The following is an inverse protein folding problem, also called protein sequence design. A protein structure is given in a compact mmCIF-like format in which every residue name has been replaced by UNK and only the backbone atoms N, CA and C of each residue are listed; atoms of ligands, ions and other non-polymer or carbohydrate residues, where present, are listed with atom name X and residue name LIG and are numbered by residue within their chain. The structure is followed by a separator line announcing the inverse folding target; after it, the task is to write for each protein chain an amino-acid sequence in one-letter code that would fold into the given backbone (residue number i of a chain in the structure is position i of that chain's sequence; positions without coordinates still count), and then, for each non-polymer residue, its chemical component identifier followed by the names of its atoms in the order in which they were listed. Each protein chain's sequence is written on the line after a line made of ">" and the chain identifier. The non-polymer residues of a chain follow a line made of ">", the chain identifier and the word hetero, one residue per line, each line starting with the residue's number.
data_IF_545406810515
#
_entry.id   IF_545406810515
#
_cell.length_a   1.000
_cell.length_b   1.000
_cell.length_c   1.000
_cell.angle_alpha   90.00
_cell.angle_beta   90.00
_cell.angle_gamma   90.00
#
_symmetry.space_group_name_H-M   'P 1'
#
loop_
_entity.id
_entity.type
_entity.pdbx_description
1 polymer ?
#
# COMPACT_ATOMS: atom_id res chain seq x y z
N UNK A 1 34.53 -14.17 -12.69
CA UNK A 1 32.89 -14.16 -13.15
C UNK A 1 31.94 -14.85 -12.68
N UNK A 2 31.94 -14.41 -11.33
CA UNK A 2 30.43 -15.49 -10.90
C UNK A 2 29.11 -15.17 -11.78
N UNK A 3 29.06 -16.18 -12.27
CA UNK A 3 27.36 -16.67 -13.31
C UNK A 3 26.68 -16.23 -11.95
N UNK A 4 25.82 -15.19 -11.97
CA UNK A 4 24.99 -15.24 -10.86
C UNK A 4 23.20 -15.89 -11.89
N UNK A 5 23.10 -16.75 -11.20
CA UNK A 5 21.83 -17.78 -11.35
C UNK A 5 21.21 -17.21 -12.21
N UNK A 6 20.18 -17.59 -12.91
CA UNK A 6 19.01 -17.17 -13.26
C UNK A 6 17.99 -16.64 -12.61
N UNK A 7 16.92 -15.59 -11.97
CA UNK A 7 16.02 -15.72 -11.30
C UNK A 7 15.34 -16.86 -11.74
N UNK A 8 14.63 -17.95 -10.61
CA UNK A 8 13.18 -18.69 -11.33
C UNK A 8 11.97 -17.68 -10.94
N UNK A 9 11.07 -17.30 -11.96
CA UNK A 9 10.11 -16.73 -12.00
C UNK A 9 8.58 -17.80 -12.37
N UNK A 10 8.16 -17.72 -11.41
CA UNK A 10 6.58 -18.25 -11.77
C UNK A 10 5.64 -16.83 -12.16
N UNK A 11 5.11 -16.82 -13.17
CA UNK A 11 3.75 -16.09 -13.52
C UNK A 11 2.34 -16.50 -13.27
N UNK A 12 1.67 -15.40 -12.88
CA UNK A 12 0.21 -15.82 -12.53
C UNK A 12 -0.90 -14.30 -13.52
N UNK A 13 -1.30 -14.96 -14.19
CA UNK A 13 -2.37 -13.98 -15.21
C UNK A 13 -3.88 -15.10 -15.50
N UNK A 14 -4.74 -14.64 -15.66
CA UNK A 14 -5.98 -15.07 -16.01
C UNK A 14 -6.29 -14.63 -17.74
N UNK A 15 -5.21 -14.18 -18.18
CA UNK A 15 -5.32 -13.56 -19.50
C UNK A 15 -3.89 -14.75 -20.01
N UNK A 16 -4.21 -15.73 -20.63
CA UNK A 16 -3.43 -16.07 -21.90
C UNK A 16 -2.57 -15.68 -22.31
N UNK A 17 -2.61 -14.92 -23.34
CA UNK A 17 -1.86 -13.58 -24.17
C UNK A 17 -1.05 -12.51 -23.22
N UNK A 18 -1.15 -12.11 -22.17
CA UNK A 18 -0.52 -11.61 -20.88
C UNK A 18 0.46 -12.82 -20.69
N UNK A 19 0.08 -13.62 -20.30
CA UNK A 19 0.99 -14.87 -20.13
C UNK A 19 2.25 -15.02 -21.25
N UNK A 20 1.61 -15.55 -22.26
CA UNK A 20 2.93 -15.78 -23.73
C UNK A 20 3.58 -14.19 -23.85
N UNK A 21 3.23 -13.34 -23.45
CA UNK A 21 3.96 -12.02 -23.90
C UNK A 21 4.87 -11.92 -22.80
N UNK A 22 4.60 -11.77 -21.65
CA UNK A 22 5.82 -11.58 -20.78
C UNK A 22 6.60 -12.59 -20.58
N UNK A 23 6.02 -13.72 -20.98
CA UNK A 23 6.98 -15.01 -20.93
C UNK A 23 8.36 -14.64 -22.32
N UNK A 24 7.65 -14.01 -23.17
CA UNK A 24 8.54 -13.61 -24.60
C UNK A 24 9.40 -12.28 -24.06
N UNK A 25 8.60 -11.41 -23.27
CA UNK A 25 9.39 -10.29 -22.56
C UNK A 25 11.02 -10.68 -21.64
N UNK A 26 10.59 -11.48 -21.02
CA UNK A 26 11.47 -11.96 -19.90
C UNK A 26 12.44 -12.94 -20.84
N UNK A 27 12.02 -13.79 -21.38
CA UNK A 27 13.43 -14.36 -22.52
C UNK A 27 14.17 -15.58 -21.96
N UNK A 28 15.48 -15.07 -22.20
CA UNK A 28 16.62 -15.99 -21.77
C UNK A 28 17.09 -15.46 -20.36
N UNK A 29 16.90 -14.40 -19.53
CA UNK A 29 16.81 -13.31 -18.68
C UNK A 29 16.51 -14.04 -16.99
N UNK A 30 15.72 -14.77 -17.28
CA UNK A 30 15.10 -15.47 -15.78
C UNK A 30 14.71 -16.85 -16.47
N UNK A 31 14.35 -18.00 -15.41
CA UNK A 31 14.08 -19.34 -15.63
C UNK A 31 12.56 -19.03 -15.71
N UNK A 32 11.26 -19.06 -16.24
CA UNK A 32 10.33 -19.57 -15.92
C UNK A 32 9.46 -20.95 -15.68
N UNK A 33 9.36 -21.20 -14.39
CA UNK A 33 9.38 -22.32 -13.44
C UNK A 33 7.92 -22.52 -13.65
N UNK A 34 7.15 -21.95 -14.15
CA UNK A 34 5.29 -22.22 -14.73
C UNK A 34 4.59 -21.12 -14.74
N UNK A 35 3.73 -21.26 -14.45
CA UNK A 35 2.28 -20.09 -15.05
C UNK A 35 0.88 -20.76 -14.26
N UNK A 36 0.43 -20.16 -13.84
CA UNK A 36 -1.14 -19.69 -13.87
C UNK A 36 -1.86 -18.97 -14.05
N UNK A 37 -3.39 -19.30 -14.45
CA UNK A 37 -4.54 -18.91 -14.82
C UNK A 37 -5.66 -18.56 -13.52
N UNK A 38 -5.37 -18.86 -12.32
CA UNK A 38 -6.66 -19.25 -11.26
C UNK A 38 -5.97 -19.03 -10.10
N UNK A 39 -6.55 -18.37 -9.00
CA UNK A 39 -5.75 -18.22 -7.70
C UNK A 39 -5.54 -19.61 -7.09
N UNK A 40 -6.43 -20.37 -7.02
CA UNK A 40 -5.91 -21.65 -5.96
C UNK A 40 -4.70 -22.93 -6.82
N UNK A 41 -4.73 -22.82 -8.16
CA UNK A 41 -3.66 -23.48 -9.04
C UNK A 41 -2.26 -22.51 -8.79
N UNK A 42 -2.25 -20.96 -8.79
CA UNK A 42 -1.17 -20.42 -8.48
C UNK A 42 -0.72 -20.57 -7.09
N UNK A 43 -1.69 -20.84 -5.88
CA UNK A 43 -1.27 -21.38 -4.64
C UNK A 43 -0.32 -22.72 -5.12
N UNK A 44 -1.23 -23.48 -4.95
CA UNK A 44 -0.95 -24.78 -4.80
C UNK A 44 0.94 -24.99 -5.74
N UNK A 45 1.04 -24.57 -7.05
CA UNK A 45 2.32 -25.20 -8.04
C UNK A 45 3.25 -23.64 -7.46
N UNK A 46 2.74 -22.88 -6.92
CA UNK A 46 3.77 -21.74 -6.53
C UNK A 46 4.75 -22.84 -5.13
N UNK A 47 3.93 -23.07 -4.27
CA UNK A 47 4.51 -24.00 -3.00
C UNK A 47 4.82 -25.28 -3.66
N UNK A 48 5.03 -25.67 -4.47
CA UNK A 48 5.43 -26.77 -5.38
C UNK A 48 7.21 -26.32 -5.75
N UNK A 49 6.91 -25.18 -6.67
CA UNK A 49 7.97 -24.97 -7.35
C UNK A 49 8.76 -24.08 -6.68
N UNK A 50 9.01 -23.37 -5.63
CA UNK A 50 9.86 -22.53 -4.85
C UNK A 50 9.86 -21.34 -5.78
N UNK A 51 9.87 -20.39 -6.36
CA UNK A 51 10.37 -20.05 -7.45
C UNK A 51 10.56 -18.54 -6.68
N UNK A 52 12.07 -17.93 -6.94
CA UNK A 52 12.36 -16.78 -6.44
C UNK A 52 11.94 -15.35 -6.30
N UNK A 53 11.12 -15.37 -7.50
CA UNK A 53 9.87 -14.36 -7.83
C UNK A 53 8.87 -14.55 -8.38
N UNK A 54 7.32 -14.06 -8.20
CA UNK A 54 6.31 -14.46 -8.32
C UNK A 54 5.59 -13.19 -9.17
N UNK A 55 5.70 -13.45 -10.42
CA UNK A 55 4.80 -11.97 -11.15
C UNK A 55 3.16 -12.27 -11.43
N UNK A 56 2.38 -11.67 -10.96
CA UNK A 56 1.37 -11.80 -10.64
C UNK A 56 0.72 -10.60 -11.18
N UNK A 57 -0.70 -10.81 -11.87
CA UNK A 57 -1.74 -10.09 -11.68
C UNK A 57 -2.55 -9.63 -10.87
N UNK A 58 -2.57 -8.10 -10.55
CA UNK A 58 -3.54 -7.64 -9.36
C UNK A 58 -4.79 -8.25 -9.51
N UNK A 59 -5.36 -8.05 -10.70
CA UNK A 59 -6.73 -8.15 -10.84
C UNK A 59 -7.53 -9.56 -11.72
N UNK A 60 -7.55 -10.70 -10.59
CA UNK A 60 -8.09 -11.54 -11.63
C UNK A 60 -9.41 -12.31 -10.21
N UNK A 61 -10.15 -13.23 -11.25
CA UNK A 61 -11.40 -13.72 -10.25
C UNK A 61 -10.42 -14.62 -8.76
N UNK A 62 -10.98 -14.99 -7.60
CA UNK A 62 -10.71 -15.44 -6.60
C UNK A 62 -10.27 -15.41 -5.65
N UNK A 63 -10.29 -13.63 -5.46
CA UNK A 63 -9.74 -12.30 -4.89
C UNK A 63 -7.89 -12.16 -5.22
N UNK A 64 -7.54 -12.51 -6.47
CA UNK A 64 -6.57 -11.39 -7.05
C UNK A 64 -5.10 -12.08 -6.57
N UNK A 65 -4.25 -11.08 -7.37
CA UNK A 65 -2.91 -11.35 -6.73
C UNK A 65 -2.75 -11.44 -5.54
N UNK A 66 -3.56 -10.35 -5.28
CA UNK A 66 -3.41 -9.95 -2.93
C UNK A 66 -3.86 -11.47 -2.16
N UNK A 67 -4.62 -12.42 -2.77
CA UNK A 67 -5.07 -13.83 -1.95
C UNK A 67 -3.85 -14.79 -2.32
N UNK A 68 -3.32 -14.93 -3.60
CA UNK A 68 -1.39 -15.50 -4.01
C UNK A 68 -0.54 -14.83 -2.53
N UNK A 69 -0.19 -13.63 -2.62
CA UNK A 69 0.18 -13.25 -1.81
C UNK A 69 0.30 -13.39 -0.55
N UNK A 70 -0.65 -12.86 0.29
CA UNK A 70 -1.22 -13.75 1.71
C UNK A 70 -1.04 -15.24 1.92
N UNK A 71 -1.80 -15.93 1.31
CA UNK A 71 -1.56 -17.31 1.44
C UNK A 71 -0.10 -17.87 1.32
N UNK A 72 0.76 -17.32 -0.23
CA UNK A 72 1.89 -18.07 -0.78
C UNK A 72 2.98 -17.37 0.76
N UNK A 73 2.56 -16.26 0.62
CA UNK A 73 3.56 -15.45 2.19
C UNK A 73 3.57 -15.88 3.70
N UNK A 74 2.28 -16.55 3.39
CA UNK A 74 1.99 -17.17 5.23
C UNK A 74 3.08 -18.21 5.40
N UNK A 75 2.98 -19.09 4.26
CA UNK A 75 3.86 -20.64 4.26
C UNK A 75 5.31 -20.48 3.52
N UNK A 76 5.52 -19.69 2.56
CA UNK A 76 6.99 -19.74 2.00
C UNK A 76 7.31 -17.99 2.17
N UNK A 77 7.93 -17.15 3.20
CA UNK A 77 8.18 -16.27 3.08
C UNK A 77 9.62 -15.79 2.32
N UNK A 78 10.30 -16.37 1.70
CA UNK A 78 11.21 -16.47 0.93
C UNK A 78 11.02 -15.64 -0.19
N UNK A 79 10.04 -16.07 -1.04
CA UNK A 79 9.51 -15.75 -2.43
C UNK A 79 9.01 -14.48 -2.04
N UNK A 80 9.36 -13.96 -3.01
CA UNK A 80 9.04 -12.29 -3.72
C UNK A 80 8.31 -12.27 -4.44
N UNK A 81 7.01 -11.17 -4.48
CA UNK A 81 6.35 -10.59 -5.50
C UNK A 81 6.23 -9.56 -6.32
N UNK A 82 6.63 -9.84 -7.46
CA UNK A 82 5.81 -8.21 -8.09
C UNK A 82 4.64 -8.24 -8.53
N UNK A 83 3.64 -7.21 -8.85
CA UNK A 83 2.85 -7.40 -8.84
C UNK A 83 2.62 -6.87 -10.44
N UNK A 84 1.99 -7.17 -11.18
CA UNK A 84 1.90 -6.84 -12.67
C UNK A 84 0.36 -6.01 -12.93
N UNK A 85 0.42 -4.59 -13.39
CA UNK A 85 -1.54 -4.70 -13.23
C UNK A 85 -1.64 -3.38 -14.68
N UNK A 86 -3.14 -3.21 -15.01
CA UNK A 86 -3.39 -2.12 -15.95
C UNK A 86 -3.38 -0.49 -15.21
N UNK A 87 -3.50 -1.25 -13.92
CA UNK A 87 -3.95 0.25 -13.40
C UNK A 87 -3.09 0.88 -12.49
N UNK A 88 -2.70 2.16 -12.40
CA UNK A 88 -1.91 2.61 -11.46
C UNK A 88 -2.67 3.40 -9.85
N UNK A 89 -3.74 2.74 -10.17
CA UNK A 89 -4.62 3.39 -8.51
C UNK A 89 -4.59 3.54 -7.39
N UNK A 90 -3.96 4.01 -6.35
CA UNK A 90 -3.47 3.80 -4.99
C UNK A 90 -3.70 2.75 -4.02
N UNK A 91 -5.34 2.74 -4.31
CA UNK A 91 -5.95 1.48 -3.33
C UNK A 91 -5.11 0.09 -4.01
N UNK A 92 -5.14 -0.45 -5.09
CA UNK A 92 -4.49 -1.44 -5.75
C UNK A 92 -3.04 -1.65 -4.98
N UNK A 93 -2.18 -0.21 -5.14
CA UNK A 93 -0.99 -0.51 -5.24
C UNK A 93 -1.00 -0.64 -3.26
N UNK A 94 -1.47 0.07 -2.61
CA UNK A 94 -1.49 -0.33 -1.12
C UNK A 94 -1.55 -1.49 -0.92
N UNK A 95 -2.85 -2.08 -1.31
CA UNK A 95 -3.56 -3.33 -1.29
C UNK A 95 -2.38 -4.51 -1.33
N UNK A 96 -1.47 -4.77 -2.45
CA UNK A 96 -1.03 -5.65 -2.65
C UNK A 96 0.51 -5.62 -1.59
N UNK A 97 1.06 -4.74 -1.39
CA UNK A 97 2.17 -3.77 -0.74
C UNK A 97 2.09 -4.27 0.63
N UNK A 98 0.67 -4.03 1.09
CA UNK A 98 0.43 -4.37 2.94
C UNK A 98 -0.21 -6.03 2.60
N UNK A 99 0.08 -6.03 1.82
CA UNK A 99 -0.23 -7.99 1.75
C UNK A 99 1.48 -8.29 1.45
N UNK A 100 2.63 -7.59 0.89
CA UNK A 100 3.61 -8.25 1.04
C UNK A 100 4.24 -8.22 -0.12
N UNK A 101 3.87 -7.76 -1.21
CA UNK A 101 4.38 -7.03 -2.68
C UNK A 101 5.44 -6.84 -2.39
N UNK A 102 6.71 -6.93 -3.27
CA UNK A 102 8.22 -5.86 -2.61
C UNK A 102 8.13 -5.30 -3.98
N UNK A 103 7.64 -5.28 -5.12
CA UNK A 103 6.87 -4.26 -6.11
C UNK A 103 5.66 -3.99 -6.83
N UNK A 104 5.57 -3.38 -7.58
CA UNK A 104 4.50 -2.97 -8.62
C UNK A 104 4.68 -2.38 -9.66
N UNK A 105 4.49 -3.00 -10.82
CA UNK A 105 4.90 -2.37 -12.13
C UNK A 105 3.10 -2.33 -13.07
N UNK A 106 3.23 -1.47 -14.03
CA UNK A 106 2.31 -1.53 -15.14
C UNK A 106 2.30 -1.93 -16.38
N UNK A 107 1.05 -2.72 -16.50
CA UNK A 107 1.46 -3.61 -17.91
C UNK A 107 1.52 -2.94 -19.37
N UNK A 108 1.95 -1.21 -19.39
CA UNK A 108 2.78 -0.61 -20.26
C UNK A 108 4.63 -0.87 -19.86
N UNK A 109 4.87 -1.29 -18.80
CA UNK A 109 6.14 -1.60 -18.64
C UNK A 109 7.19 -1.97 -19.91
N UNK A 110 8.22 -1.36 -20.39
CA UNK A 110 8.75 -2.35 -21.75
C UNK A 110 9.64 -3.09 -21.06
N UNK A 111 9.48 -4.62 -22.04
CA UNK A 111 10.28 -5.68 -21.60
C UNK A 111 11.87 -5.50 -20.60
N UNK A 112 12.97 -4.67 -21.38
CA UNK A 112 13.76 -4.56 -20.52
C UNK A 112 13.55 -3.89 -19.09
N UNK A 113 13.04 -3.07 -19.06
CA UNK A 113 12.61 -2.43 -17.60
C UNK A 113 12.11 -3.91 -16.84
N UNK A 114 10.69 -4.48 -17.44
CA UNK A 114 10.66 -5.40 -16.96
C UNK A 114 11.15 -6.65 -15.98
N UNK A 115 12.04 -7.23 -17.27
CA UNK A 115 14.03 -8.01 -16.72
C UNK A 115 14.59 -7.07 -15.66
N UNK A 116 14.88 -6.10 -15.88
CA UNK A 116 15.77 -5.28 -14.72
C UNK A 116 14.64 -5.15 -13.30
N UNK A 117 13.31 -5.08 -13.27
CA UNK A 117 12.71 -4.89 -11.67
C UNK A 117 12.32 -6.72 -11.81
N UNK A 118 12.50 -7.36 -12.09
CA UNK A 118 12.44 -9.20 -11.89
C UNK A 118 13.75 -9.19 -10.95
N UNK A 119 15.01 -9.01 -11.60
CA UNK A 119 16.21 -9.04 -11.00
C UNK A 119 16.52 -8.52 -10.21
N UNK A 120 16.23 -7.19 -9.32
CA UNK A 120 16.12 -6.29 -8.31
C UNK A 120 15.31 -6.85 -7.46
N UNK A 121 14.12 -6.76 -7.93
CA UNK A 121 13.30 -7.98 -6.60
C UNK A 121 13.49 -9.58 -6.03
N UNK A 122 14.31 -10.07 -7.51
CA UNK A 122 14.66 -11.15 -6.75
C UNK A 122 16.10 -11.03 -6.02
N UNK A 123 16.66 -10.05 -6.05
CA UNK A 123 17.82 -9.55 -5.16
C UNK A 123 17.49 -8.77 -4.10
N UNK A 124 16.03 -8.49 -3.38
CA UNK A 124 15.18 -7.89 -2.29
C UNK A 124 15.06 -6.87 -2.30
N UNK A 125 15.44 -6.08 -3.47
CA UNK A 125 15.17 -4.24 -3.90
C UNK A 125 13.49 -4.26 -3.94
N UNK A 126 13.47 -3.48 -3.51
CA UNK A 126 11.67 -2.22 -3.79
C UNK A 126 12.01 -2.19 -5.65
N UNK A 127 10.85 -2.49 -6.19
CA UNK A 127 10.21 -1.63 -7.35
C UNK A 127 8.99 -1.08 -7.41
N UNK A 128 9.08 0.40 -7.61
CA UNK A 128 8.20 1.00 -7.78
C UNK A 128 8.12 1.98 -8.02
N UNK A 129 7.68 2.76 -9.11
CA UNK A 129 7.57 4.29 -9.80
C UNK A 129 7.94 5.01 -8.18
N UNK A 130 8.26 6.53 -8.38
CA UNK A 130 8.32 7.35 -7.68
C UNK A 130 7.04 7.49 -7.18
N UNK A 131 5.71 7.99 -7.89
CA UNK A 131 4.92 8.42 -7.46
C UNK A 131 4.05 7.37 -7.07
N UNK A 132 4.44 6.14 -7.53
CA UNK A 132 3.57 5.19 -6.37
C UNK A 132 3.87 4.56 -5.04
N UNK A 133 5.64 4.96 -5.03
CA UNK A 133 6.37 5.06 -3.97
C UNK A 133 5.44 5.63 -2.92
N UNK A 134 5.25 7.07 -3.14
CA UNK A 134 4.87 8.38 -2.60
C UNK A 134 3.31 8.09 -1.98
N UNK A 135 2.75 7.27 -2.91
CA UNK A 135 1.10 6.40 -2.02
C UNK A 135 1.47 5.11 -1.01
N UNK A 136 2.35 4.44 -1.25
CA UNK A 136 2.63 3.76 -0.33
C UNK A 136 3.42 4.47 1.30
N UNK A 137 3.97 5.73 1.16
CA UNK A 137 4.65 6.28 1.94
C UNK A 137 3.66 6.83 3.05
N UNK A 138 3.09 7.74 2.32
CA UNK A 138 1.63 8.16 2.30
C UNK A 138 0.49 7.27 3.61
N UNK A 139 0.43 5.92 3.12
CA UNK A 139 -0.33 5.08 3.62
C UNK A 139 0.21 4.67 4.64
N UNK A 140 1.15 4.23 4.73
CA UNK A 140 2.03 3.59 5.93
C UNK A 140 2.26 5.18 6.94
N UNK A 141 2.92 6.34 6.67
CA UNK A 141 2.71 7.17 7.64
C UNK A 141 0.92 7.65 8.21
N UNK A 142 0.40 7.27 7.51
CA UNK A 142 -1.25 7.29 7.95
C UNK A 142 -1.72 6.21 9.07
N UNK A 143 -0.78 4.66 8.50
CA UNK A 143 -1.27 3.87 9.71
C UNK A 143 -0.02 4.12 10.76
N UNK A 144 1.19 4.46 11.07
CA UNK A 144 1.91 5.14 11.83
C UNK A 144 2.06 6.49 13.07
N UNK A 145 0.40 6.54 12.64
CA UNK A 145 -0.83 7.13 14.05
C UNK A 145 -0.21 6.68 15.18
N UNK A 146 0.93 6.99 15.92
CA UNK A 146 1.35 6.06 17.68
C UNK A 146 0.10 5.50 18.18
N UNK A 147 0.52 5.21 19.13
CA UNK A 147 -0.47 4.58 19.90
C UNK A 147 -2.11 4.86 19.63
N UNK A 148 -2.68 4.07 19.40
CA UNK A 148 -4.19 4.27 19.25
C UNK A 148 -4.72 4.88 20.47
N UNK A 149 -5.05 5.86 20.41
CA UNK A 149 -5.24 6.95 21.76
C UNK A 149 -7.19 7.02 21.47
N UNK A 150 -7.55 5.90 22.46
CA UNK A 150 -9.21 5.72 22.09
C UNK A 150 -9.88 7.19 22.93
N UNK A 151 -9.33 7.82 23.31
CA UNK A 151 -10.26 9.55 23.29
C UNK A 151 -10.19 10.27 21.63
N UNK A 152 -8.90 9.76 20.95
CA UNK A 152 -8.97 10.66 19.70
C UNK A 152 -9.98 9.59 18.26
N UNK A 153 -10.31 8.17 18.67
CA UNK A 153 -11.20 7.32 18.35
C UNK A 153 -12.62 7.74 18.48
N UNK A 154 -13.06 8.09 19.29
CA UNK A 154 -14.79 8.77 19.77
C UNK A 154 -14.68 10.03 18.81
N UNK A 155 -13.61 10.55 17.85
CA UNK A 155 -13.62 12.15 17.40
C UNK A 155 -14.27 11.66 15.69
N UNK A 156 -15.27 12.49 14.97
CA UNK A 156 -15.32 11.76 13.55
C UNK A 156 -14.03 12.57 13.05
N UNK A 157 -13.78 12.37 11.91
CA UNK A 157 -12.97 13.19 10.60
C UNK A 157 -12.99 14.77 10.97
N UNK A 158 -14.19 15.23 10.78
CA UNK A 158 -14.04 16.68 10.67
C UNK A 158 -13.65 17.53 11.84
N UNK A 159 -14.13 16.39 13.45
CA UNK A 159 -13.51 16.71 14.66
C UNK A 159 -11.95 16.86 14.77
N UNK A 160 -11.58 15.78 14.22
CA UNK A 160 -9.98 15.66 14.39
C UNK A 160 -9.35 16.66 13.48
N UNK A 161 -9.88 16.88 12.42
CA UNK A 161 -9.56 18.66 11.23
C UNK A 161 -9.34 19.53 12.28
N UNK A 162 -10.91 19.66 13.11
CA UNK A 162 -10.92 20.95 13.50
C UNK A 162 -9.75 21.06 15.18
N UNK A 163 -9.62 19.87 15.30
CA UNK A 163 -8.64 19.70 17.25
C UNK A 163 -7.38 19.77 16.54
N UNK A 164 -6.75 19.56 15.42
CA UNK A 164 -5.96 19.88 14.75
C UNK A 164 -5.52 21.79 14.75
N UNK A 165 -6.44 22.29 14.08
CA UNK A 165 -5.76 23.39 13.71
C UNK A 165 -6.30 24.49 14.93
N UNK A 166 -6.99 23.71 16.07
CA UNK A 166 -7.50 24.60 17.53
C UNK A 166 -6.13 24.52 18.45
N UNK A 167 -5.43 23.21 18.78
CA UNK A 167 -4.16 23.12 18.77
C UNK A 167 -3.14 23.91 18.69
N UNK A 168 -3.19 24.13 17.10
CA UNK A 168 -1.79 25.13 16.54
C UNK A 168 -2.37 26.65 16.70
N UNK A 169 -3.16 26.93 17.09
CA UNK A 169 -3.62 28.28 17.46
C UNK A 169 -4.58 29.05 16.86
N UNK A 170 -5.40 28.27 15.74
CA UNK A 170 -5.84 28.92 14.61
C UNK A 170 -6.99 29.09 15.80
N UNK A 171 -7.67 31.12 15.20
CA UNK A 171 -8.89 31.43 15.71
C UNK A 171 -10.09 30.50 14.34
N UNK A 172 -11.24 30.51 15.46
CA UNK A 172 -12.67 29.55 14.25
C UNK A 172 -12.69 30.46 13.08
N UNK A 173 -12.31 31.51 13.13
CA UNK A 173 -12.40 32.25 11.53
C UNK A 173 -11.48 31.55 10.58
N UNK A 174 -10.03 31.51 11.06
CA UNK A 174 -9.30 31.34 10.56
C UNK A 174 -9.63 29.50 9.96
N UNK A 175 -10.15 28.76 10.81
CA UNK A 175 -10.45 27.49 10.78
C UNK A 175 -11.59 27.24 9.61
N UNK A 176 -12.50 28.06 9.74
CA UNK A 176 -13.24 28.18 8.98
C UNK A 176 -12.99 28.24 7.35
N UNK A 177 -12.47 29.56 7.22
CA UNK A 177 -11.60 29.77 6.05
C UNK A 177 -11.00 28.57 5.14
N UNK A 178 -10.01 28.14 6.44
CA UNK A 178 -9.10 27.02 5.49
C UNK A 178 -10.32 25.24 5.44
N UNK A 179 -10.97 25.44 6.20
CA UNK A 179 -12.00 24.03 5.97
C UNK A 179 -13.12 24.08 5.01
N UNK A 180 -13.38 25.44 4.59
CA UNK A 180 -14.50 25.82 3.74
C UNK A 180 -15.58 25.52 4.08
N UNK A 181 -16.05 26.03 5.42
CA UNK A 181 -16.77 25.82 6.69
C UNK A 181 -17.80 27.25 7.11
N UNK A 182 -18.94 26.94 7.82
CA UNK A 182 -18.98 28.17 8.70
C UNK A 182 -18.73 28.80 9.66
N UNK A 183 -18.39 29.38 10.00
CA UNK A 183 -17.49 30.02 11.62
C UNK A 183 -19.07 28.50 12.92
N UNK A 184 -19.98 29.38 12.47
CA UNK A 184 -21.02 28.45 13.65
C UNK A 184 -20.44 26.80 13.62
N UNK A 185 -20.09 26.01 12.36
CA UNK A 185 -19.62 25.27 12.60
C UNK A 185 -18.33 24.28 12.62
N UNK A 186 -17.88 25.37 12.84
CA UNK A 186 -16.30 25.56 13.63
C UNK A 186 -16.50 24.73 14.81
N UNK A 187 -17.82 26.31 15.72
CA UNK A 187 -17.83 26.42 17.00
C UNK A 187 -18.54 24.59 17.29
N UNK A 188 -19.76 24.75 16.69
CA UNK A 188 -20.27 23.06 17.09
C UNK A 188 -19.56 22.04 16.77
N UNK A 189 -17.96 21.99 15.91
CA UNK A 189 -17.31 20.72 15.75
C UNK A 189 -16.37 21.47 17.38
N UNK A 190 -16.44 22.24 17.72
CA UNK A 190 -14.98 22.65 18.76
C UNK A 190 -15.66 21.66 20.07
N UNK A 191 -16.76 22.81 19.80
CA UNK A 191 -17.85 22.06 21.44
C UNK A 191 -17.79 20.77 21.38
N UNK A 192 -17.96 19.93 20.33
CA UNK A 192 -18.14 18.61 20.42
C UNK A 192 -16.91 17.59 20.62
N UNK A 193 -15.96 18.02 20.32
CA UNK A 193 -14.49 17.81 20.60
C UNK A 193 -14.36 18.03 22.14
N UNK A 194 -14.28 19.12 22.82
CA UNK A 194 -14.34 19.47 24.17
C UNK A 194 -15.48 18.78 25.03
N UNK A 195 -16.44 17.93 24.13
CA UNK A 195 -16.87 17.50 25.23
C UNK A 195 -16.99 15.90 24.77
N UNK A 196 -16.32 15.36 23.97
CA UNK A 196 -16.02 14.39 23.89
C UNK A 196 -14.50 13.81 24.51
N UNK A 197 -13.42 15.02 24.67
CA UNK A 197 -12.33 14.83 25.07
C UNK A 197 -12.15 15.21 26.80
N UNK A 198 -13.47 15.44 27.06
CA UNK A 198 -13.85 15.84 28.65
C UNK A 198 -12.73 16.86 28.94
N UNK A 199 -13.10 18.09 28.11
CA UNK A 199 -11.82 19.10 28.37
C UNK A 199 -13.24 20.38 28.27
N UNK A 200 -12.84 21.35 29.38
CA UNK A 200 -13.21 22.56 29.28
C UNK A 200 -13.19 23.30 28.52
N UNK A 201 -12.22 24.04 28.38
CA UNK A 201 -11.96 25.02 27.38
C UNK A 201 -10.63 24.99 26.28
N UNK A 202 -10.45 25.52 25.71
CA UNK A 202 -9.14 25.52 24.33
C UNK A 202 -7.68 25.47 24.99
N UNK A 203 -7.81 26.34 26.38
CA UNK A 203 -6.54 25.92 26.52
C UNK A 203 -6.11 24.48 27.31
N UNK A 204 -6.88 23.93 27.86
CA UNK A 204 -7.02 22.65 27.89
C UNK A 204 -6.66 21.49 27.15
N UNK A 205 -7.12 22.32 25.64
CA UNK A 205 -7.35 21.63 24.65
C UNK A 205 -5.56 21.26 23.80
N UNK A 206 -5.24 22.76 24.45
CA UNK A 206 -4.09 22.73 23.31
C UNK A 206 -2.57 21.86 24.47
N UNK A 207 -3.05 22.06 25.55
CA UNK A 207 -2.27 21.44 26.68
C UNK A 207 -2.42 19.86 26.24
N UNK A 208 -3.16 19.66 26.13
CA UNK A 208 -3.61 17.99 26.09
C UNK A 208 -3.14 17.85 24.50
N UNK A 209 -3.22 18.38 23.23
CA UNK A 209 -2.55 18.13 22.30
C UNK A 209 -1.13 17.99 21.78
N UNK A 210 -0.11 19.06 22.59
CA UNK A 210 0.97 19.24 23.09
C UNK A 210 1.65 17.81 23.52
N UNK A 211 0.79 17.16 25.04
CA UNK A 211 1.31 16.22 25.50
C UNK A 211 1.40 14.64 24.86
N UNK A 212 0.66 14.97 23.58
CA UNK A 212 0.44 13.51 22.92
C UNK A 212 1.00 14.03 21.43
N UNK A 213 1.84 15.29 21.37
CA UNK A 213 2.86 15.29 20.22
C UNK A 213 1.95 15.71 18.57
N UNK A 214 0.40 15.96 18.86
CA UNK A 214 -0.18 16.30 17.91
C UNK A 214 -0.74 17.32 17.27
N UNK A 215 0.69 18.40 17.48
CA UNK A 215 1.16 19.46 17.07
C UNK A 215 2.64 19.80 17.21
#
# INVERSE_FOLDING_TARGET
>A
MMTTAKPRVFLVDDHALVLSGVRAELGDSVEVVGEASEVEAAIEMIGERTPDVVLLDVHMPGGGGRAVIEAVGATHPDIKFLALSVSDASEDVIAVIRAGARGYVTKTISGPELVDAVQRVAGGDAVLSPRLAGFVLDAFAADYRGPVDPELDQLTVREKEVLRHLARGYSYKEIARQLSISIKTVETHASAVLRKLQLTNRHQLSRWASDRRLV
#
